data_IF_556260527912
#
_entry.id   IF_556260527912
#
_cell.length_a   1.000
_cell.length_b   1.000
_cell.length_c   1.000
_cell.angle_alpha   90.00
_cell.angle_beta   90.00
_cell.angle_gamma   90.00
#
_symmetry.space_group_name_H-M   'P 1'
#
loop_
_entity.id
_entity.type
_entity.pdbx_description
1 polymer ?
#
# COMPACT_ATOMS: atom_id res chain seq x y z
N UNK A 1 -0.07 9.14 -14.76
CA UNK A 1 0.30 7.62 -14.63
C UNK A 1 1.54 7.28 -13.43
N UNK A 2 0.66 7.10 -12.31
CA UNK A 2 2.10 7.09 -11.20
C UNK A 2 2.70 5.74 -11.25
N UNK A 3 2.47 4.40 -11.87
CA UNK A 3 3.40 2.84 -11.93
C UNK A 3 4.07 3.45 -13.31
N UNK A 4 5.46 3.18 -13.69
CA UNK A 4 5.86 3.21 -14.47
C UNK A 4 5.63 2.14 -15.61
N UNK A 5 5.67 2.42 -16.83
CA UNK A 5 5.68 1.59 -18.10
C UNK A 5 6.23 2.17 -19.35
N UNK A 6 6.04 0.74 -20.06
CA UNK A 6 5.92 1.03 -21.56
C UNK A 6 4.70 1.04 -22.16
N UNK A 7 4.63 2.12 -23.03
CA UNK A 7 3.07 2.11 -24.07
C UNK A 7 2.93 1.47 -25.33
N UNK A 8 2.56 0.89 -25.38
CA UNK A 8 2.35 -0.38 -25.84
C UNK A 8 3.53 -1.17 -26.37
N UNK A 9 4.27 -1.51 -25.25
CA UNK A 9 5.89 -2.95 -25.60
C UNK A 9 6.95 -0.96 -25.90
N UNK A 10 6.37 -0.59 -26.75
CA UNK A 10 7.64 0.18 -26.66
C UNK A 10 8.93 1.25 -25.97
N UNK A 11 9.68 0.82 -26.38
CA UNK A 11 11.11 1.22 -25.32
C UNK A 11 11.16 2.94 -25.12
N UNK A 12 10.83 3.44 -26.62
CA UNK A 12 10.83 5.02 -26.70
C UNK A 12 9.59 5.62 -26.16
N UNK A 13 8.41 5.08 -25.75
CA UNK A 13 7.96 5.73 -25.34
C UNK A 13 7.07 5.35 -23.78
N UNK A 14 7.35 6.11 -23.01
CA UNK A 14 7.35 5.56 -21.36
C UNK A 14 6.84 6.65 -20.56
N UNK A 15 6.32 6.24 -19.89
CA UNK A 15 5.83 6.82 -18.45
C UNK A 15 6.50 6.37 -17.17
N UNK A 16 7.67 7.58 -17.15
CA UNK A 16 8.29 7.37 -15.96
C UNK A 16 7.90 6.50 -14.87
N UNK A 17 6.84 6.93 -14.41
CA UNK A 17 5.71 7.20 -12.70
C UNK A 17 6.25 8.45 -11.94
N UNK A 18 5.35 8.25 -11.11
CA UNK A 18 6.29 8.94 -9.64
C UNK A 18 7.22 9.14 -9.28
N UNK A 19 8.48 9.70 -8.50
CA UNK A 19 9.60 9.96 -8.36
C UNK A 19 9.26 8.81 -6.32
N UNK A 20 7.47 9.09 -5.79
CA UNK A 20 7.79 9.01 -4.88
C UNK A 20 6.34 8.22 -4.82
N UNK A 21 5.85 6.70 -3.76
CA UNK A 21 4.71 6.56 -3.73
C UNK A 21 3.35 7.73 -3.30
N UNK A 22 2.52 7.50 -4.22
CA UNK A 22 1.20 8.37 -4.23
C UNK A 22 0.20 8.17 -3.59
N UNK A 23 0.23 6.93 -3.47
CA UNK A 23 -1.18 6.03 -3.00
C UNK A 23 -0.13 4.94 -1.95
N UNK A 24 -1.06 3.93 -1.39
CA UNK A 24 -0.68 2.42 -0.85
C UNK A 24 -1.40 1.62 -1.50
N UNK A 25 -1.86 1.87 -2.93
CA UNK A 25 -1.98 1.05 -4.38
C UNK A 25 -0.21 0.65 -4.68
N UNK A 26 0.40 1.69 -4.50
CA UNK A 26 2.12 1.21 -5.32
C UNK A 26 2.74 1.19 -4.08
N UNK A 27 2.47 0.38 -2.93
CA UNK A 27 3.62 -0.19 -1.60
C UNK A 27 4.53 -1.43 -2.39
N UNK A 28 3.93 -1.82 -3.62
CA UNK A 28 4.57 -3.17 -3.79
C UNK A 28 5.35 -2.68 -5.15
N UNK A 29 5.40 -1.38 -5.43
CA UNK A 29 6.46 -1.24 -6.53
C UNK A 29 7.70 -0.20 -6.31
N UNK A 30 8.83 -0.37 -7.22
CA UNK A 30 9.69 0.48 -6.97
C UNK A 30 9.51 1.92 -7.62
N UNK A 31 9.76 2.82 -7.45
CA UNK A 31 9.58 4.02 -7.71
C UNK A 31 11.04 5.03 -8.77
N UNK A 32 11.12 5.40 -10.04
CA UNK A 32 12.29 5.18 -11.04
C UNK A 32 12.13 6.63 -11.65
N UNK A 33 13.23 6.63 -11.66
CA UNK A 33 13.33 7.99 -12.92
C UNK A 33 14.32 7.48 -14.03
N UNK A 34 14.10 8.42 -15.63
CA UNK A 34 14.69 7.37 -16.87
C UNK A 34 15.55 8.28 -16.95
N UNK A 35 16.77 7.93 -17.25
CA UNK A 35 18.07 8.44 -17.65
C UNK A 35 17.54 7.94 -19.35
N UNK A 36 17.60 9.43 -20.04
CA UNK A 36 17.66 8.86 -21.22
C UNK A 36 18.96 9.63 -21.89
N UNK A 37 19.63 8.92 -23.09
CA UNK A 37 20.43 9.08 -23.82
C UNK A 37 20.61 9.70 -25.06
N UNK A 38 21.09 10.36 -25.73
CA UNK A 38 20.62 10.84 -26.86
C UNK A 38 22.30 10.53 -27.79
N UNK A 39 22.11 10.60 -29.03
CA UNK A 39 23.03 10.63 -29.82
C UNK A 39 22.80 11.81 -30.91
N UNK A 40 23.08 12.22 -31.41
CA UNK A 40 22.54 14.13 -31.62
C UNK A 40 21.28 13.70 -31.60
N UNK A 41 20.31 13.49 -32.72
CA UNK A 41 18.95 13.52 -32.84
C UNK A 41 18.43 11.87 -32.59
N UNK A 42 19.37 10.90 -32.60
CA UNK A 42 18.56 9.37 -32.02
C UNK A 42 18.99 9.64 -30.77
N UNK A 43 17.44 8.57 -30.33
CA UNK A 43 17.43 7.85 -29.17
C UNK A 43 18.46 6.39 -28.56
N UNK A 44 19.83 6.89 -28.00
CA UNK A 44 20.86 5.97 -28.32
C UNK A 44 20.24 4.80 -26.96
N UNK A 45 19.60 5.57 -25.50
CA UNK A 45 19.54 4.46 -24.63
C UNK A 45 18.45 4.92 -23.65
N UNK A 46 17.80 4.08 -22.95
CA UNK A 46 17.02 4.51 -21.69
C UNK A 46 16.68 3.45 -20.84
N UNK A 47 17.47 4.35 -19.25
CA UNK A 47 18.14 3.45 -18.23
C UNK A 47 17.01 3.56 -17.28
N UNK A 48 16.37 2.57 -16.78
CA UNK A 48 15.28 2.92 -15.40
C UNK A 48 16.60 3.16 -14.21
N UNK A 49 16.28 4.39 -13.25
CA UNK A 49 17.24 4.37 -12.50
C UNK A 49 15.96 4.18 -11.12
N UNK A 50 16.30 3.44 -10.13
CA UNK A 50 15.40 3.60 -9.09
C UNK A 50 15.69 4.41 -8.19
N UNK A 51 14.49 5.06 -7.57
CA UNK A 51 14.57 6.00 -6.70
C UNK A 51 14.46 5.56 -5.05
N UNK A 52 15.46 5.59 -3.80
CA UNK A 52 15.52 5.30 -2.59
C UNK A 52 14.72 5.52 -2.15
N UNK A 53 13.44 4.93 -1.52
CA UNK A 53 12.60 4.89 -0.78
C UNK A 53 13.21 5.03 0.65
N UNK A 54 12.78 6.80 1.23
CA UNK A 54 12.88 7.23 2.32
C UNK A 54 12.46 7.02 3.69
N UNK A 55 11.28 6.74 3.16
CA UNK A 55 9.93 6.47 4.09
C UNK A 55 9.33 5.48 3.90
N UNK A 56 9.12 4.36 4.80
CA UNK A 56 8.70 2.91 4.61
C UNK A 56 7.10 3.35 4.24
N UNK A 57 6.12 2.34 3.27
CA UNK A 57 4.66 2.03 3.35
C UNK A 57 4.40 1.29 3.65
N UNK A 58 3.42 0.80 5.15
CA UNK A 58 3.56 -0.62 5.89
C UNK A 58 2.02 -0.84 5.59
N UNK A 59 1.60 -2.29 5.34
CA UNK A 59 0.39 -2.62 5.49
C UNK A 59 0.05 -3.59 6.37
N UNK A 60 -0.81 -3.62 7.18
CA UNK A 60 -1.13 -4.83 8.04
C UNK A 60 -2.96 -5.24 7.58
N UNK A 61 -2.96 -6.58 7.47
CA UNK A 61 -3.96 -6.95 6.65
C UNK A 61 -4.02 -6.78 5.35
N UNK A 62 -5.66 -7.25 4.72
CA UNK A 62 -6.73 -7.56 5.34
C UNK A 62 -7.01 -8.74 6.08
N UNK A 63 -7.25 -8.56 7.57
CA UNK A 63 -7.33 -9.62 8.13
C UNK A 63 -8.33 -9.52 9.63
N UNK A 64 -9.03 -10.50 10.40
CA UNK A 64 -10.27 -9.73 11.31
C UNK A 64 -9.47 -9.05 12.77
N UNK A 65 -9.85 -8.27 13.32
CA UNK A 65 -9.49 -7.16 13.87
C UNK A 65 -8.32 -7.67 14.89
N UNK A 66 -8.58 -8.92 15.84
CA UNK A 66 -7.53 -9.56 16.89
C UNK A 66 -6.67 -10.05 16.02
N UNK A 67 -6.08 -10.30 15.10
CA UNK A 67 -5.06 -10.98 14.01
C UNK A 67 -4.60 -9.62 13.70
N UNK A 68 -4.97 -8.36 13.57
CA UNK A 68 -4.48 -7.21 12.92
C UNK A 68 -4.01 -6.59 14.19
N UNK A 69 -4.69 -6.49 15.12
CA UNK A 69 -4.00 -6.03 16.49
C UNK A 69 -3.16 -6.80 17.19
N UNK A 70 -2.76 -8.35 16.90
CA UNK A 70 -1.80 -8.97 17.25
C UNK A 70 -0.56 -8.63 16.55
N UNK A 71 -0.80 -8.23 15.47
CA UNK A 71 0.10 -7.90 14.14
C UNK A 71 0.84 -6.42 14.20
N UNK A 72 -0.04 -5.80 15.21
CA UNK A 72 0.55 -4.32 15.45
C UNK A 72 1.52 -4.18 16.76
N UNK A 73 0.77 -5.74 17.12
CA UNK A 73 1.73 -5.79 18.90
C UNK A 73 3.45 -6.05 18.14
N UNK A 74 3.08 -6.89 17.12
CA UNK A 74 4.83 -7.09 16.32
C UNK A 74 5.63 -6.09 16.02
N UNK A 75 5.13 -5.08 16.00
CA UNK A 75 5.44 -3.74 15.14
C UNK A 75 7.05 -2.99 16.63
N UNK A 76 8.17 -2.61 15.72
CA UNK A 76 9.23 -2.28 15.93
C UNK A 76 8.66 -1.12 17.11
N UNK A 77 8.71 -0.94 18.31
CA UNK A 77 8.92 0.18 19.60
C UNK A 77 9.67 1.11 18.96
N UNK A 78 9.10 2.94 18.73
CA UNK A 78 9.68 3.87 19.42
C UNK A 78 10.63 4.28 19.76
N UNK A 79 11.91 4.08 18.51
CA UNK A 79 13.54 4.68 18.84
C UNK A 79 13.92 5.25 17.42
N UNK A 80 12.77 5.60 16.08
CA UNK A 80 13.26 6.40 14.80
C UNK A 80 12.71 7.80 15.24
N UNK A 81 13.59 9.09 14.72
CA UNK A 81 13.32 9.86 14.58
C UNK A 81 11.60 10.41 13.59
N UNK A 82 10.72 11.29 14.18
CA UNK A 82 8.99 10.80 13.95
C UNK A 82 9.30 10.75 12.08
N UNK A 83 10.11 11.69 11.44
CA UNK A 83 9.68 11.64 9.88
C UNK A 83 10.71 10.43 9.38
N UNK A 84 10.97 9.90 10.26
CA UNK A 84 12.00 8.59 9.55
C UNK A 84 10.75 6.80 9.80
N UNK A 85 9.98 7.50 10.26
CA UNK A 85 8.72 6.45 10.99
C UNK A 85 7.96 5.98 9.82
N UNK A 86 8.05 4.66 9.56
CA UNK A 86 6.61 4.43 8.17
C UNK A 86 5.34 4.80 8.40
N UNK A 87 5.11 5.29 7.33
CA UNK A 87 3.56 5.40 6.97
C UNK A 87 2.94 3.84 7.06
N UNK A 88 1.56 3.74 7.74
CA UNK A 88 0.80 2.13 8.03
C UNK A 88 -0.14 2.72 7.58
N UNK A 89 -1.13 1.69 6.55
CA UNK A 89 -2.10 1.58 6.35
C UNK A 89 -2.76 -0.07 7.05
N UNK A 90 -3.84 0.19 8.28
CA UNK A 90 -4.44 -0.87 8.56
C UNK A 90 -5.92 -1.23 8.02
N UNK A 91 -5.82 -2.74 7.54
CA UNK A 91 -7.60 -3.44 6.76
C UNK A 91 -7.70 -4.51 7.93
N UNK A 92 -9.01 -3.86 8.17
CA UNK A 92 -9.86 -4.94 8.98
C UNK A 92 -10.61 -5.54 8.31
N UNK A 93 -10.68 -7.21 8.62
CA UNK A 93 -12.44 -7.64 7.95
C UNK A 93 -13.29 -7.67 8.92
N UNK A 94 -14.48 -7.39 9.02
CA UNK A 94 -15.29 -7.49 9.92
C UNK A 94 -16.71 -7.70 9.46
N UNK A 95 -17.58 -8.99 10.43
CA UNK A 95 -18.49 -9.07 10.33
C UNK A 95 -19.47 -8.20 10.67
N UNK A 96 -19.21 -7.32 11.41
CA UNK A 96 -20.43 -6.61 11.87
C UNK A 96 -19.75 -5.06 12.41
N UNK A 97 -20.50 -4.06 12.72
CA UNK A 97 -19.89 -2.68 12.92
C UNK A 97 -19.23 -3.06 14.36
N UNK A 98 -18.10 -1.84 14.25
CA UNK A 98 -17.60 -2.20 14.81
C UNK A 98 -16.75 -0.34 15.32
N UNK A 99 -17.90 0.00 16.40
CA UNK A 99 -18.24 2.12 16.51
C UNK A 99 -16.16 2.02 17.48
N UNK A 100 -15.99 1.53 17.95
CA UNK A 100 -14.72 1.92 18.49
C UNK A 100 -13.25 0.69 17.82
N UNK A 101 -13.53 0.61 16.69
CA UNK A 101 -12.31 0.00 16.18
C UNK A 101 -11.06 1.16 15.82
N UNK A 102 -10.98 2.79 15.75
CA UNK A 102 -10.48 3.57 15.12
C UNK A 102 -9.67 3.32 16.83
N UNK A 103 -10.20 3.42 17.90
CA UNK A 103 -9.96 3.66 19.14
C UNK A 103 -9.07 2.36 19.75
N UNK A 104 -9.64 1.33 19.56
CA UNK A 104 -8.80 -0.08 19.29
C UNK A 104 -7.52 0.09 18.55
N UNK A 105 -7.24 0.48 17.15
CA UNK A 105 -6.24 0.59 16.68
C UNK A 105 -5.14 1.62 17.23
N UNK A 106 -5.60 2.51 17.16
CA UNK A 106 -4.64 3.64 17.98
C UNK A 106 -4.13 3.59 19.48
N UNK A 107 -4.93 2.56 20.29
CA UNK A 107 -4.51 2.25 21.49
C UNK A 107 -3.38 1.03 20.90
N UNK A 108 -3.19 0.20 20.23
CA UNK A 108 -2.36 -0.99 19.91
C UNK A 108 -1.05 0.00 19.49
N UNK A 109 -1.21 0.81 18.27
CA UNK A 109 -0.35 1.62 17.91
C UNK A 109 0.88 2.60 19.43
N UNK A 110 0.28 2.46 20.43
CA UNK A 110 1.03 3.35 21.25
C UNK A 110 2.04 2.69 21.53
N UNK A 111 3.29 3.51 21.49
CA UNK A 111 4.74 3.55 21.36
C UNK A 111 5.17 2.84 20.65
N UNK A 112 4.25 2.27 19.26
CA UNK A 112 5.04 1.87 17.98
C UNK A 112 5.70 2.66 17.02
N UNK A 113 6.52 2.39 16.62
CA UNK A 113 7.71 3.24 15.61
C UNK A 113 7.15 3.38 14.24
N UNK A 114 5.49 3.91 14.00
CA UNK A 114 5.25 3.71 13.00
C UNK A 114 4.13 5.15 12.98
N UNK A 115 3.28 5.72 11.68
CA UNK A 115 2.28 6.52 11.70
C UNK A 115 1.28 6.35 10.90
N UNK A 116 0.58 6.07 11.48
CA UNK A 116 -0.90 5.67 10.86
C UNK A 116 -1.80 6.29 10.01
N UNK A 117 -1.67 6.08 8.68
CA UNK A 117 -2.08 7.24 7.54
C UNK A 117 -4.15 6.81 7.66
N UNK A 118 -3.86 5.36 7.49
CA UNK A 118 -5.48 5.02 7.47
C UNK A 118 -6.03 3.63 7.97
N UNK A 119 -7.59 3.77 8.57
CA UNK A 119 -8.13 2.37 8.38
C UNK A 119 -9.29 2.31 7.97
N UNK A 120 -8.79 1.34 6.90
CA UNK A 120 -10.30 0.26 6.02
C UNK A 120 -10.77 -0.84 6.26
N UNK A 121 -12.14 -1.10 6.37
CA UNK A 121 -12.94 -2.03 7.21
C UNK A 121 -13.38 -2.15 6.05
N UNK A 122 -13.41 -4.08 5.86
CA UNK A 122 -14.23 -4.73 4.59
C UNK A 122 -14.94 -5.91 5.35
N UNK A 123 -16.04 -5.62 4.95
CA UNK A 123 -17.23 -6.25 5.57
C UNK A 123 -17.20 -7.81 4.86
N UNK A 124 -17.28 -8.90 5.29
CA UNK A 124 -17.31 -10.15 4.78
C UNK A 124 -19.26 -9.99 3.78
N UNK A 125 -19.12 -10.39 2.82
CA UNK A 125 -19.94 -10.37 2.38
C UNK A 125 -20.87 -12.07 2.84
N UNK A 126 -21.94 -12.16 3.44
CA UNK A 126 -22.54 -13.34 3.63
C UNK A 126 -22.90 -13.65 2.19
N UNK A 127 -22.60 -15.14 1.61
CA UNK A 127 -23.41 -15.33 0.20
C UNK A 127 -24.74 -15.73 0.50
N UNK A 128 -26.02 -14.77 0.99
CA UNK A 128 -26.91 -15.41 1.13
C UNK A 128 -27.71 -15.07 -0.47
N UNK A 129 -27.28 -15.53 -1.56
CA UNK A 129 -28.59 -16.37 -3.02
C UNK A 129 -27.67 -17.27 -3.54
N UNK A 130 -28.27 -18.53 -2.71
CA UNK A 130 -28.73 -19.61 -3.81
C UNK A 130 -29.33 -20.68 -3.08
N UNK A 131 -30.75 -20.71 -2.29
CA UNK A 131 -31.84 -21.71 -2.16
C UNK A 131 -32.08 -21.92 -3.74
N UNK A 132 -32.17 -23.29 -3.92
CA UNK A 132 -32.28 -23.96 -4.79
C UNK A 132 -33.86 -23.57 -4.94
N UNK A 133 -34.81 -23.08 -5.84
CA UNK A 133 -36.58 -22.84 -5.91
C UNK A 133 -36.55 -24.65 -6.50
N UNK A 134 -37.12 -25.68 -5.38
CA UNK A 134 -37.47 -26.76 -5.82
C UNK A 134 -38.90 -26.23 -6.14
N UNK A 135 -39.04 -26.28 -7.37
CA UNK A 135 -40.48 -25.81 -8.29
C UNK A 135 -40.80 -27.44 -8.81
N UNK A 136 -41.83 -27.75 -8.37
CA UNK A 136 -42.43 -29.21 -9.62
C UNK A 136 -43.00 -29.26 -10.73
#
# INVERSE_FOLDING_TARGET
LHKPQKVAGQERIRYSGSPLPLSFAEVNYRHQVLLVTLEGERLKDVQSLPVPRAVELLRIGPAPLGEVLDRIGELAEADLLNEQRPWLEVRVMLDQPQPDLRQQVESALQGKACRLVRIASEYQRRDEEQAPLLGL
#
